data_IF_617138734689
#
_entry.id   IF_617138734689
#
_cell.length_a   1.000
_cell.length_b   1.000
_cell.length_c   1.000
_cell.angle_alpha   90.00
_cell.angle_beta   90.00
_cell.angle_gamma   90.00
#
_symmetry.space_group_name_H-M   'P 1'
#
loop_
_entity.id
_entity.type
_entity.pdbx_description
1 polymer ?
#
# COMPACT_ATOMS: atom_id res chain seq x y z
N UNK A 1 4.10 24.49 -12.30
CA UNK A 1 5.41 25.22 -13.14
C UNK A 1 5.44 26.59 -13.69
N UNK A 2 6.21 27.16 -14.70
CA UNK A 2 6.49 28.00 -14.90
C UNK A 2 5.26 28.05 -16.40
N UNK A 3 4.74 26.87 -16.99
CA UNK A 3 4.22 26.18 -17.96
C UNK A 3 2.57 26.27 -17.22
N UNK A 4 2.52 25.87 -16.24
CA UNK A 4 1.52 25.43 -15.28
C UNK A 4 1.04 26.97 -14.90
N UNK A 5 1.73 28.07 -14.64
CA UNK A 5 1.30 29.38 -14.06
C UNK A 5 0.88 29.99 -15.26
N UNK A 6 1.54 30.50 -16.10
CA UNK A 6 1.27 30.81 -17.52
C UNK A 6 0.38 29.84 -18.46
N UNK A 7 -0.03 29.07 -18.01
CA UNK A 7 -0.75 28.08 -19.35
C UNK A 7 -2.58 28.33 -18.61
N UNK A 8 -3.67 27.61 -19.57
CA UNK A 8 -4.78 27.44 -19.30
C UNK A 8 -5.29 26.38 -18.95
N UNK A 9 -4.44 25.11 -18.51
CA UNK A 9 -5.19 24.27 -17.60
C UNK A 9 -4.11 23.49 -17.22
N UNK A 10 -4.20 23.02 -15.87
CA UNK A 10 -2.86 21.76 -15.30
C UNK A 10 -3.99 20.34 -15.36
N UNK A 11 -3.15 19.74 -16.50
CA UNK A 11 -3.89 18.04 -16.70
C UNK A 11 -3.11 17.15 -16.56
N UNK A 12 -3.45 16.72 -15.19
CA UNK A 12 -3.09 15.37 -14.51
C UNK A 12 -3.45 14.08 -15.32
N UNK A 13 -2.55 13.03 -15.49
CA UNK A 13 -3.43 11.59 -15.92
C UNK A 13 -2.15 10.67 -15.81
N UNK A 14 -2.97 9.94 -14.49
CA UNK A 14 -2.21 8.75 -14.25
C UNK A 14 -2.79 6.89 -14.80
N UNK A 15 -1.94 6.21 -14.37
CA UNK A 15 -2.56 4.97 -15.32
C UNK A 15 -1.25 3.84 -15.31
N UNK A 16 -2.10 2.63 -16.01
CA UNK A 16 -0.75 1.37 -16.37
C UNK A 16 -0.88 1.73 -17.27
N UNK A 17 -0.25 0.65 -18.47
CA UNK A 17 -0.21 0.48 -19.55
C UNK A 17 -1.29 0.13 -19.99
N UNK A 18 -2.23 -0.20 -19.65
CA UNK A 18 -3.60 -0.88 -20.11
C UNK A 18 -5.06 -0.07 -19.75
N UNK A 19 -4.59 1.29 -19.07
CA UNK A 19 -5.60 2.15 -18.88
C UNK A 19 -5.27 3.42 -18.10
N UNK A 20 -6.09 4.27 -17.95
CA UNK A 20 -6.30 5.29 -16.54
C UNK A 20 -6.88 5.16 -15.50
N UNK A 21 -5.89 5.11 -14.36
CA UNK A 21 -6.35 5.29 -12.49
C UNK A 21 -6.97 6.19 -12.00
N UNK A 22 -6.48 7.63 -12.49
CA UNK A 22 -6.78 8.61 -11.86
C UNK A 22 -6.23 9.80 -12.81
N UNK A 23 -7.83 11.28 -13.08
CA UNK A 23 -7.74 11.96 -14.01
C UNK A 23 -8.25 13.32 -13.27
N UNK A 24 -7.00 14.09 -13.37
CA UNK A 24 -7.70 15.46 -12.81
C UNK A 24 -7.33 16.69 -13.71
N UNK A 25 -8.13 17.34 -13.61
CA UNK A 25 -8.21 18.68 -14.68
C UNK A 25 -8.74 20.06 -13.63
N UNK A 26 -7.77 20.86 -14.06
CA UNK A 26 -8.15 22.12 -13.42
C UNK A 26 -7.93 23.21 -14.45
N UNK A 27 -8.41 23.37 -14.84
CA UNK A 27 -9.11 24.23 -16.46
C UNK A 27 -8.63 25.98 -15.65
N UNK A 28 -8.51 27.28 -16.36
CA UNK A 28 -8.49 28.19 -15.73
C UNK A 28 -9.05 29.57 -16.54
N UNK A 29 -9.19 28.83 -17.75
CA UNK A 29 -10.42 29.12 -18.97
C UNK A 29 -11.79 28.72 -19.29
N UNK A 30 -12.78 29.66 -19.69
CA UNK A 30 -13.78 29.11 -20.27
C UNK A 30 -13.44 28.31 -21.96
N UNK A 31 -14.20 26.89 -22.27
CA UNK A 31 -14.57 26.44 -23.74
C UNK A 31 -13.17 25.96 -24.33
N UNK A 32 -12.89 24.88 -22.95
CA UNK A 32 -12.17 23.90 -23.61
C UNK A 32 -13.08 22.65 -24.34
N UNK A 33 -12.65 22.44 -26.08
CA UNK A 33 -13.05 21.69 -26.38
C UNK A 33 -13.11 20.25 -26.27
N UNK A 34 -14.31 19.31 -26.55
CA UNK A 34 -13.84 17.96 -26.52
C UNK A 34 -12.58 17.38 -27.28
N UNK A 35 -12.01 18.10 -28.71
CA UNK A 35 -11.33 17.69 -29.31
C UNK A 35 -9.54 17.87 -28.73
N UNK A 36 -9.48 19.34 -27.85
CA UNK A 36 -8.21 19.40 -26.96
C UNK A 36 -8.16 18.37 -26.07
N UNK A 37 -9.02 17.87 -25.48
CA UNK A 37 -9.15 16.56 -24.22
C UNK A 37 -8.69 15.22 -24.61
N UNK A 38 -9.47 15.33 -25.95
CA UNK A 38 -8.97 14.05 -26.80
C UNK A 38 -7.17 13.68 -27.20
N UNK A 39 -6.96 14.81 -27.88
CA UNK A 39 -5.57 15.14 -28.40
C UNK A 39 -5.00 15.17 -26.47
N UNK A 40 -5.10 15.76 -25.38
CA UNK A 40 -4.66 15.76 -24.23
C UNK A 40 -4.16 14.48 -23.76
N UNK A 41 -5.56 13.67 -23.84
CA UNK A 41 -5.10 12.25 -23.02
C UNK A 41 -4.70 11.70 -23.67
N UNK A 42 -4.47 11.61 -25.49
CA UNK A 42 -3.79 10.45 -26.41
C UNK A 42 -2.21 10.98 -25.99
N UNK A 43 -1.45 12.16 -25.70
CA UNK A 43 -0.26 13.13 -25.59
C UNK A 43 -0.06 12.33 -24.26
N UNK A 44 -0.66 11.92 -23.15
CA UNK A 44 -0.48 11.71 -21.67
C UNK A 44 -0.40 10.23 -21.58
N UNK A 45 -1.11 9.41 -22.87
CA UNK A 45 -0.91 8.29 -22.62
C UNK A 45 0.23 8.32 -23.46
N UNK A 46 1.04 8.34 -24.10
CA UNK A 46 2.27 8.61 -24.98
C UNK A 46 3.83 8.54 -24.06
N UNK A 47 3.21 9.74 -22.94
CA UNK A 47 4.14 10.08 -22.27
C UNK A 47 4.29 9.61 -20.71
N UNK A 48 2.76 8.93 -20.68
CA UNK A 48 2.54 7.59 -19.39
C UNK A 48 3.38 6.56 -19.83
N UNK A 49 3.19 6.04 -21.41
CA UNK A 49 3.71 4.93 -21.46
C UNK A 49 5.78 4.69 -21.72
N UNK A 50 5.69 5.73 -22.01
CA UNK A 50 7.14 6.78 -22.13
C UNK A 50 8.16 6.16 -20.94
N UNK A 51 7.32 7.40 -19.91
CA UNK A 51 7.96 7.13 -18.62
C UNK A 51 7.95 5.64 -17.80
N UNK A 52 6.50 5.06 -17.75
CA UNK A 52 6.59 3.59 -17.29
C UNK A 52 7.64 2.37 -17.81
N UNK A 53 7.62 2.38 -19.12
CA UNK A 53 8.80 1.98 -19.41
C UNK A 53 10.25 2.14 -19.39
N UNK A 54 10.74 3.01 -18.66
CA UNK A 54 11.93 3.46 -17.99
C UNK A 54 11.77 3.06 -16.84
N UNK A 55 10.92 3.15 -16.16
CA UNK A 55 10.16 2.94 -14.67
C UNK A 55 10.99 1.01 -14.31
N UNK A 56 10.15 0.02 -15.57
CA UNK A 56 10.13 -1.12 -15.53
C UNK A 56 11.71 -1.04 -15.86
N UNK A 57 12.38 -0.85 -16.44
CA UNK A 57 13.64 -0.85 -16.65
C UNK A 57 14.72 -0.96 -16.03
N UNK A 58 14.11 -0.62 -14.74
CA UNK A 58 14.78 -0.43 -13.26
C UNK A 58 14.34 -1.66 -12.26
N UNK A 59 12.89 -1.59 -12.76
CA UNK A 59 11.99 -2.25 -11.43
C UNK A 59 10.97 -3.31 -12.31
N UNK A 60 11.15 -4.50 -12.93
CA UNK A 60 10.15 -4.85 -13.49
C UNK A 60 8.89 -5.52 -12.47
N UNK A 61 9.20 -5.86 -11.70
CA UNK A 61 8.06 -6.30 -11.05
C UNK A 61 8.32 -6.29 -9.44
N UNK A 62 7.58 -6.65 -8.56
CA UNK A 62 7.33 -6.17 -6.76
C UNK A 62 8.71 -7.60 -6.45
N UNK A 63 9.56 -7.38 -5.35
CA UNK A 63 10.29 -7.96 -4.47
C UNK A 63 9.52 -8.84 -4.17
N UNK A 64 9.89 -10.43 -4.31
CA UNK A 64 10.01 -11.73 -3.83
C UNK A 64 10.02 -11.64 -2.23
N UNK A 65 10.54 -11.01 -1.67
CA UNK A 65 10.37 -10.64 -0.16
C UNK A 65 10.43 -9.29 -0.11
N UNK A 66 9.64 -9.14 1.35
CA UNK A 66 9.33 -7.81 2.20
C UNK A 66 10.48 -7.31 2.41
N UNK A 67 11.10 -5.80 2.84
CA UNK A 67 12.24 -5.24 3.66
C UNK A 67 12.82 -5.84 4.47
N UNK A 68 13.65 -5.90 4.87
CA UNK A 68 14.64 -6.30 6.13
C UNK A 68 13.60 -5.40 7.53
N UNK A 69 13.35 -3.74 7.15
CA UNK A 69 12.39 -3.39 8.25
C UNK A 69 10.96 -2.94 8.23
N UNK A 70 10.36 -3.57 6.96
CA UNK A 70 9.32 -3.66 7.04
C UNK A 70 8.76 -4.89 8.27
N UNK A 71 7.73 -4.55 8.65
CA UNK A 71 6.93 -5.51 9.51
C UNK A 71 6.44 -6.62 8.60
N UNK A 72 6.53 -7.88 9.39
CA UNK A 72 6.73 -9.20 9.13
C UNK A 72 5.56 -10.03 9.86
N UNK A 73 4.38 -10.40 9.42
CA UNK A 73 3.40 -11.06 9.92
C UNK A 73 3.43 -12.90 9.93
N UNK A 74 3.52 -13.55 11.07
CA UNK A 74 3.36 -14.56 11.38
C UNK A 74 1.93 -14.77 11.93
N UNK A 75 1.46 -15.72 10.86
CA UNK A 75 -0.59 -16.09 10.83
C UNK A 75 0.02 -17.40 11.80
N UNK A 76 -1.12 -17.98 13.02
CA UNK A 76 -1.33 -18.91 13.48
C UNK A 76 -2.36 -19.11 13.63
N UNK A 77 -3.04 -20.63 14.47
CA UNK A 77 -4.58 -20.79 14.47
C UNK A 77 -4.53 -21.54 15.66
N UNK A 78 -5.13 -21.41 16.80
CA UNK A 78 -5.58 -21.66 17.95
C UNK A 78 -7.23 -22.24 18.00
N UNK A 79 -7.39 -23.19 18.90
CA UNK A 79 -8.70 -23.43 18.75
C UNK A 79 -9.78 -22.33 19.70
N UNK A 80 -10.55 -21.90 19.12
CA UNK A 80 -11.39 -20.90 19.53
C UNK A 80 -11.54 -20.33 21.13
N UNK A 81 -12.02 -21.78 21.69
CA UNK A 81 -12.20 -22.52 22.98
C UNK A 81 -10.96 -21.52 23.85
N UNK A 82 -9.46 -21.90 22.97
CA UNK A 82 -8.62 -20.94 23.81
C UNK A 82 -8.21 -20.02 23.60
N UNK A 83 -9.13 -18.87 23.00
CA UNK A 83 -8.67 -17.55 22.84
C UNK A 83 -8.58 -17.18 24.11
N UNK A 84 -9.87 -17.30 25.20
CA UNK A 84 -9.26 -16.87 26.83
C UNK A 84 -8.31 -17.31 27.21
N UNK A 85 -7.49 -18.11 27.21
CA UNK A 85 -6.26 -18.82 27.55
C UNK A 85 -5.04 -17.79 27.55
N UNK A 86 -5.71 -17.53 26.01
CA UNK A 86 -4.19 -16.67 25.45
C UNK A 86 -4.12 -15.39 25.91
N UNK A 87 -5.15 -14.68 25.73
CA UNK A 87 -5.60 -13.28 26.67
C UNK A 87 -5.16 -13.18 28.22
N UNK A 88 -5.72 -14.22 28.70
CA UNK A 88 -5.52 -14.17 30.00
C UNK A 88 -6.67 -13.18 30.99
N UNK A 89 -7.03 -13.07 32.12
CA UNK A 89 -7.94 -12.42 33.25
C UNK A 89 -6.82 -10.86 32.57
N UNK A 90 -8.17 -10.35 32.48
CA UNK A 90 -7.86 -8.51 31.64
C UNK A 90 -6.70 -8.65 30.79
N UNK A 91 -6.44 -9.40 30.36
CA UNK A 91 -5.79 -9.23 29.25
C UNK A 91 -3.84 -9.34 29.56
N UNK A 92 -3.91 -9.86 30.93
CA UNK A 92 -2.08 -10.27 31.27
C UNK A 92 -1.16 -10.64 30.58
N UNK A 93 -1.83 -12.22 30.34
CA UNK A 93 -1.16 -13.17 29.76
C UNK A 93 -0.79 -12.21 28.14
N UNK A 94 -1.32 -11.84 27.20
CA UNK A 94 -0.79 -11.35 25.87
C UNK A 94 -0.32 -10.13 26.17
N UNK A 95 -0.84 -9.03 27.10
CA UNK A 95 0.21 -7.84 27.39
C UNK A 95 1.68 -8.10 27.93
N UNK A 96 1.70 -9.40 28.67
CA UNK A 96 3.27 -9.62 29.17
C UNK A 96 3.86 -10.19 27.88
N UNK A 97 3.13 -10.86 26.69
CA UNK A 97 3.91 -11.64 25.82
C UNK A 97 4.17 -10.30 24.61
N UNK A 98 3.30 -9.26 25.00
CA UNK A 98 3.76 -8.23 24.20
C UNK A 98 4.70 -7.01 24.79
N UNK A 99 5.04 -7.02 25.95
CA UNK A 99 6.48 -6.63 26.75
C UNK A 99 7.46 -7.06 26.38
N UNK A 100 7.40 -8.67 26.55
CA UNK A 100 8.81 -9.14 26.62
C UNK A 100 9.02 -9.11 24.69
N UNK A 101 8.58 -9.18 24.12
CA UNK A 101 8.83 -9.58 22.59
C UNK A 101 8.39 -8.34 21.45
N UNK A 102 8.09 -7.13 21.95
CA UNK A 102 7.56 -5.92 21.64
C UNK A 102 7.00 -6.07 20.12
N UNK A 103 6.13 -7.43 20.43
CA UNK A 103 5.21 -7.70 18.71
C UNK A 103 3.78 -7.05 18.91
N UNK A 104 3.36 -6.88 17.61
CA UNK A 104 1.64 -6.45 18.09
C UNK A 104 1.23 -8.18 17.67
N UNK A 105 0.11 -8.31 18.65
CA UNK A 105 -0.24 -9.44 18.82
C UNK A 105 -2.56 -9.18 18.12
N UNK A 106 -2.64 -9.76 17.29
CA UNK A 106 -4.05 -9.53 16.76
C UNK A 106 -4.52 -10.98 17.25
N UNK A 107 -6.01 -11.20 17.13
CA UNK A 107 -7.00 -12.44 17.62
C UNK A 107 -8.32 -12.31 17.33
N UNK A 108 -8.64 -13.27 16.22
CA UNK A 108 -10.06 -13.50 15.68
C UNK A 108 -10.13 -14.41 16.29
N UNK A 109 -12.26 -13.84 16.27
CA UNK A 109 -13.26 -15.12 17.23
C UNK A 109 -12.74 -16.41 16.19
N UNK A 110 -12.52 -16.52 14.88
CA UNK A 110 -12.00 -17.51 14.59
C UNK A 110 -11.08 -18.61 14.95
N UNK A 111 -10.03 -18.31 16.07
CA UNK A 111 -8.56 -18.69 16.37
C UNK A 111 -7.95 -18.35 15.98
N UNK A 112 -7.66 -17.33 14.87
CA UNK A 112 -6.68 -16.93 14.22
C UNK A 112 -5.99 -15.73 14.43
N UNK A 113 -4.64 -16.26 14.48
CA UNK A 113 -3.60 -15.26 15.69
C UNK A 113 -2.35 -14.37 14.52
N UNK A 114 -2.74 -13.26 14.77
CA UNK A 114 -1.55 -12.66 13.55
C UNK A 114 -0.41 -11.73 14.29
N UNK A 115 0.79 -12.46 14.62
CA UNK A 115 1.71 -12.00 15.29
C UNK A 115 2.80 -11.03 14.30
N UNK A 116 3.07 -9.58 15.12
CA UNK A 116 3.68 -9.19 13.88
C UNK A 116 4.20 -8.16 14.58
N UNK A 117 5.73 -7.64 13.49
CA UNK A 117 6.64 -6.75 14.11
C UNK A 117 7.69 -6.70 13.19
N UNK A 118 8.87 -5.77 13.44
CA UNK A 118 9.93 -5.40 12.45
C UNK A 118 10.89 -6.78 12.41
N UNK A 119 11.06 -7.62 13.88
CA UNK A 119 11.73 -8.64 13.81
C UNK A 119 11.12 -9.89 13.90
N UNK A 120 11.55 -10.90 12.82
CA UNK A 120 11.28 -11.97 12.63
C UNK A 120 11.25 -12.48 13.60
N UNK A 121 12.72 -12.80 14.54
CA UNK A 121 12.81 -13.72 15.78
C UNK A 121 11.98 -13.49 17.21
N UNK A 122 11.82 -11.90 17.59
CA UNK A 122 10.75 -11.56 18.31
C UNK A 122 9.31 -12.31 17.78
N UNK A 123 9.17 -12.08 16.66
CA UNK A 123 7.33 -13.18 16.36
C UNK A 123 7.56 -14.33 16.59
N UNK A 124 8.68 -14.93 16.27
CA UNK A 124 9.29 -16.34 16.12
C UNK A 124 9.11 -16.71 17.95
N UNK A 125 9.80 -15.66 18.73
CA UNK A 125 9.17 -15.81 20.05
C UNK A 125 8.58 -15.95 20.57
N UNK A 126 7.39 -15.23 20.05
CA UNK A 126 6.08 -15.07 20.58
C UNK A 126 5.03 -15.76 20.09
N UNK A 127 5.28 -16.82 19.12
CA UNK A 127 4.88 -18.14 18.44
C UNK A 127 4.88 -19.44 19.71
#
# INVERSE_FOLDING_TARGET
>A
GMEDHLGDMDFKVAGTAKGVTALQMDIKIDGLSREILEEALQQAKVGRVHILNHMLSVIAEPRTELSAYAPKIITMTINPDKIRDVIGPSGKQINKIIEETGVKIDIEQDGTVFISSINQEMNDKAK
#
